data_IF_812100414765
#
_entry.id   IF_812100414765
#
_cell.length_a   1.000
_cell.length_b   1.000
_cell.length_c   1.000
_cell.angle_alpha   90.00
_cell.angle_beta   90.00
_cell.angle_gamma   90.00
#
_symmetry.space_group_name_H-M   'P 1'
#
loop_
_entity.id
_entity.type
_entity.pdbx_description
1 polymer ?
#
# COMPACT_ATOMS: atom_id res chain seq x y z
N UNK A 1 -25.42 -36.65 6.31
CA UNK A 1 -25.81 -35.47 5.74
C UNK A 1 -24.57 -35.02 4.88
N UNK A 2 -24.83 -35.39 3.78
CA UNK A 2 -23.46 -34.96 2.35
C UNK A 2 -23.56 -33.43 2.40
N UNK A 3 -22.14 -32.94 3.10
CA UNK A 3 -22.33 -31.52 2.75
C UNK A 3 -21.60 -31.60 1.35
N UNK A 4 -22.48 -30.95 0.18
CA UNK A 4 -21.89 -30.63 -0.98
C UNK A 4 -21.13 -29.13 -0.56
N UNK A 5 -19.53 -29.88 -0.99
CA UNK A 5 -18.43 -28.43 -1.02
C UNK A 5 -18.61 -27.34 -2.54
N UNK A 6 -20.00 -26.76 -2.26
CA UNK A 6 -20.38 -26.19 -3.39
C UNK A 6 -19.41 -24.52 -2.94
N UNK A 7 -19.57 -23.68 -4.33
CA UNK A 7 -18.99 -22.23 -4.15
C UNK A 7 -19.26 -21.57 -3.05
N UNK A 8 -20.26 -21.17 -2.08
CA UNK A 8 -21.03 -20.76 -1.05
C UNK A 8 -19.62 -21.31 0.25
N UNK A 9 -20.28 -22.92 0.09
CA UNK A 9 -19.64 -23.10 1.49
C UNK A 9 -17.82 -23.16 1.68
N UNK A 10 -17.28 -22.93 0.41
CA UNK A 10 -15.95 -22.48 0.33
C UNK A 10 -15.98 -20.94 0.79
N UNK A 11 -16.65 -20.18 0.18
CA UNK A 11 -16.98 -18.80 0.45
C UNK A 11 -17.15 -18.68 2.19
N UNK A 12 -17.78 -19.05 2.79
CA UNK A 12 -18.42 -19.49 4.45
C UNK A 12 -16.66 -19.90 4.89
N UNK A 13 -15.88 -21.04 4.14
CA UNK A 13 -15.16 -21.41 5.41
C UNK A 13 -14.07 -20.65 5.13
N UNK A 14 -13.89 -19.67 4.05
CA UNK A 14 -13.05 -18.36 3.86
C UNK A 14 -12.77 -17.42 4.84
N UNK A 15 -14.57 -17.11 4.74
CA UNK A 15 -14.86 -15.75 6.12
C UNK A 15 -14.78 -16.28 7.18
N UNK A 16 -14.97 -17.50 7.41
CA UNK A 16 -14.64 -18.33 9.05
C UNK A 16 -13.38 -18.22 9.37
N UNK A 17 -12.35 -18.78 8.34
CA UNK A 17 -10.67 -18.53 8.38
C UNK A 17 -10.43 -17.65 8.29
N UNK A 18 -10.97 -16.57 7.59
CA UNK A 18 -10.67 -14.98 8.00
C UNK A 18 -10.33 -14.89 9.55
N UNK A 19 -9.33 -14.58 9.61
CA UNK A 19 -9.18 -13.73 11.11
C UNK A 19 -9.36 -12.50 11.25
N UNK A 20 -10.20 -11.94 12.23
CA UNK A 20 -11.00 -10.75 12.15
C UNK A 20 -9.85 -9.87 12.97
N UNK A 21 -8.99 -10.68 13.56
CA UNK A 21 -8.03 -9.20 14.30
C UNK A 21 -6.73 -9.36 13.52
N UNK A 22 -6.19 -10.04 12.81
CA UNK A 22 -4.50 -9.99 12.56
C UNK A 22 -4.11 -8.55 12.24
N UNK A 23 -4.89 -7.83 11.19
CA UNK A 23 -4.76 -6.50 10.78
C UNK A 23 -4.70 -5.19 11.56
N UNK A 24 -6.03 -5.54 12.61
CA UNK A 24 -6.14 -4.31 13.50
C UNK A 24 -5.38 -4.72 14.90
N UNK A 25 -4.92 -5.58 15.52
CA UNK A 25 -4.20 -5.94 16.72
C UNK A 25 -2.84 -5.22 16.02
N UNK A 26 -2.02 -5.72 14.72
CA UNK A 26 -0.86 -4.69 14.61
C UNK A 26 -0.81 -3.36 14.11
N UNK A 27 -2.39 -2.78 14.10
CA UNK A 27 -2.35 -0.86 13.93
C UNK A 27 -2.34 -0.65 15.45
N UNK A 28 -2.66 -1.61 16.31
CA UNK A 28 -2.91 -0.79 18.09
C UNK A 28 -1.52 -0.93 18.76
N UNK A 29 -0.42 -2.07 18.51
CA UNK A 29 0.68 -2.04 18.78
C UNK A 29 1.54 -1.97 17.78
N UNK A 30 2.50 -1.32 17.45
CA UNK A 30 3.66 -1.67 16.31
C UNK A 30 4.35 -2.21 17.41
N UNK A 31 4.67 -3.57 17.19
CA UNK A 31 6.09 -4.12 17.98
C UNK A 31 7.31 -3.50 17.69
N UNK A 32 8.27 -3.96 18.53
CA UNK A 32 9.46 -2.78 18.43
C UNK A 32 10.14 -2.92 17.31
N UNK A 33 10.60 -2.00 16.69
CA UNK A 33 11.36 -1.56 15.74
C UNK A 33 12.61 -2.72 14.95
N UNK A 34 12.37 -3.34 14.03
CA UNK A 34 13.32 -4.08 14.05
C UNK A 34 14.64 -3.79 13.24
N UNK A 35 15.97 -3.03 14.27
CA UNK A 35 16.80 -2.32 13.51
C UNK A 35 17.51 -2.85 12.88
N UNK A 36 17.26 -4.42 12.53
CA UNK A 36 18.51 -5.24 11.47
C UNK A 36 17.77 -4.55 10.24
N UNK A 37 17.05 -4.20 10.13
CA UNK A 37 16.17 -3.77 8.73
C UNK A 37 16.78 -2.33 8.35
N UNK A 38 17.62 -1.45 9.27
CA UNK A 38 18.11 -0.44 9.02
C UNK A 38 19.61 -0.53 8.53
N UNK A 39 19.87 -1.96 9.28
CA UNK A 39 21.58 -1.58 8.47
C UNK A 39 21.34 -2.58 6.89
N UNK A 40 20.53 -3.01 6.74
CA UNK A 40 20.46 -3.75 5.57
C UNK A 40 20.10 -2.26 4.31
N UNK A 41 19.56 -1.31 4.75
CA UNK A 41 19.41 -0.22 3.97
C UNK A 41 20.60 0.29 3.10
N UNK A 42 21.29 0.61 3.39
CA UNK A 42 22.77 0.43 2.41
C UNK A 42 22.68 -0.35 1.00
N UNK A 43 22.48 -1.69 1.36
CA UNK A 43 22.71 -2.33 0.33
C UNK A 43 21.13 -2.12 -0.70
N UNK A 44 20.17 -2.79 -0.03
CA UNK A 44 19.23 -2.08 -1.14
C UNK A 44 19.38 -0.36 -2.07
N UNK A 45 19.42 0.24 -0.91
CA UNK A 45 20.17 1.30 -2.59
C UNK A 45 21.41 0.96 -3.33
N UNK A 46 22.37 0.28 -3.29
CA UNK A 46 23.05 0.33 -3.69
C UNK A 46 22.30 -0.87 -4.70
N UNK A 47 21.38 -2.03 -4.42
CA UNK A 47 20.83 -2.56 -5.75
C UNK A 47 19.88 -2.06 -6.03
N UNK A 48 18.96 -0.88 -5.88
CA UNK A 48 18.09 -0.20 -7.10
C UNK A 48 18.76 0.70 -7.79
N UNK A 49 20.64 1.41 -7.47
CA UNK A 49 20.99 1.56 -8.52
C UNK A 49 21.67 0.82 -9.44
N UNK A 50 21.85 -0.20 -9.42
CA UNK A 50 22.26 -1.44 -9.79
C UNK A 50 21.50 -1.86 -10.94
N UNK A 51 20.38 -1.62 -10.47
CA UNK A 51 19.39 -1.97 -11.06
C UNK A 51 18.52 -1.08 -12.30
N UNK A 52 19.02 0.61 -12.21
CA UNK A 52 18.68 1.74 -12.88
C UNK A 52 17.07 2.07 -12.21
N UNK A 53 16.72 1.64 -11.05
CA UNK A 53 15.68 2.14 -10.28
C UNK A 53 16.01 2.98 -8.95
N UNK A 54 14.80 3.94 -8.87
CA UNK A 54 15.22 4.44 -7.21
C UNK A 54 14.68 3.99 -6.15
N UNK A 55 15.35 3.46 -5.12
CA UNK A 55 14.77 2.61 -3.80
C UNK A 55 14.02 4.03 -3.23
N UNK A 56 12.97 3.59 -3.09
CA UNK A 56 11.66 4.62 -2.67
C UNK A 56 12.39 4.57 -1.28
N UNK A 57 11.77 5.95 -1.55
CA UNK A 57 12.18 7.46 -0.07
C UNK A 57 10.77 7.86 0.25
N UNK A 58 9.65 7.64 -0.56
CA UNK A 58 8.34 8.53 -0.09
C UNK A 58 7.50 7.37 -0.30
N UNK A 59 6.42 7.27 0.96
CA UNK A 59 5.62 6.10 1.08
C UNK A 59 4.16 6.08 -0.78
N UNK A 60 3.90 5.19 -0.87
CA UNK A 60 2.93 4.88 -1.80
C UNK A 60 1.97 5.81 -2.37
N UNK A 61 1.50 6.13 -0.53
CA UNK A 61 0.48 6.81 -0.39
C UNK A 61 1.05 8.53 -0.76
N UNK A 62 1.72 9.15 -0.40
CA UNK A 62 2.91 10.45 -0.60
C UNK A 62 3.05 10.46 -2.17
N UNK A 63 3.41 9.02 -2.68
CA UNK A 63 3.56 9.42 -4.39
C UNK A 63 1.99 9.43 -4.84
N UNK A 64 1.26 8.60 -4.91
CA UNK A 64 -0.26 8.58 -4.72
C UNK A 64 -0.88 10.21 -4.85
N UNK A 65 -0.97 10.78 -3.62
CA UNK A 65 -0.44 12.42 -3.66
C UNK A 65 -0.59 12.98 -4.59
N UNK A 66 1.34 13.13 -5.00
CA UNK A 66 1.38 13.70 -5.78
C UNK A 66 1.45 13.91 -7.27
N UNK A 67 0.92 12.50 -7.73
CA UNK A 67 0.39 12.18 -8.65
C UNK A 67 -0.83 12.76 -9.41
N UNK A 68 -1.33 12.86 -8.04
CA UNK A 68 -3.22 13.36 -8.45
C UNK A 68 -2.77 14.76 -8.40
N UNK A 69 -2.25 15.31 -7.32
CA UNK A 69 -1.56 16.89 -7.43
C UNK A 69 -0.81 17.46 -9.21
N UNK A 70 -0.24 17.21 -9.31
CA UNK A 70 0.35 16.80 -10.29
C UNK A 70 -0.82 16.44 -11.91
N UNK A 71 -1.49 15.69 -11.54
CA UNK A 71 -2.34 16.25 -12.55
C UNK A 71 -3.75 16.97 -12.36
N UNK A 72 -3.72 18.10 -11.53
CA UNK A 72 -4.42 19.05 -11.50
C UNK A 72 -3.79 20.23 -11.46
N UNK A 73 -2.95 21.16 -12.58
CA UNK A 73 -2.76 22.08 -13.47
C UNK A 73 -3.46 21.96 -14.58
N UNK A 74 -4.77 22.15 -15.24
CA UNK A 74 -5.45 22.48 -16.55
C UNK A 74 -6.67 22.98 -16.46
N UNK A 75 -7.50 22.87 -15.00
CA UNK A 75 -9.12 22.71 -15.30
C UNK A 75 -9.46 24.36 -14.45
N UNK A 76 -8.72 25.39 -13.78
CA UNK A 76 -9.26 26.33 -13.07
C UNK A 76 -9.07 27.30 -14.15
N UNK A 77 -8.06 27.33 -14.87
CA UNK A 77 -7.56 28.66 -15.56
C UNK A 77 -8.18 29.33 -17.04
N UNK A 78 -9.37 28.74 -17.12
CA UNK A 78 -10.36 29.20 -18.24
C UNK A 78 -11.02 30.00 -17.87
N UNK A 79 -11.71 30.35 -17.09
CA UNK A 79 -12.99 31.00 -16.54
C UNK A 79 -12.90 32.67 -15.52
N UNK A 80 -12.08 33.13 -16.10
CA UNK A 80 -12.15 34.76 -15.55
C UNK A 80 -11.69 35.72 -16.18
N UNK A 81 -11.40 35.92 -17.41
CA UNK A 81 -11.29 36.73 -18.70
C UNK A 81 -12.73 36.75 -19.80
N UNK A 82 -13.54 36.86 -19.82
CA UNK A 82 -14.46 37.07 -20.27
C UNK A 82 -15.64 38.22 -19.72
N UNK A 83 -15.56 39.18 -19.28
CA UNK A 83 -17.06 40.42 -18.99
C UNK A 83 -16.13 41.64 -19.33
#
# INVERSE_FOLDING_TARGET
>A
METTRNRDWRIAQKQRNKSRDVHTALLRFRGEKNWKMLYTRSDKVSRAAQLGIEYPRVTNQQRTKRGLEEYQPADERSFCMQS
#
